data_IF_864864049389
#
_entry.id   IF_864864049389
#
_cell.length_a   1.000
_cell.length_b   1.000
_cell.length_c   1.000
_cell.angle_alpha   90.00
_cell.angle_beta   90.00
_cell.angle_gamma   90.00
#
_symmetry.space_group_name_H-M   'P 1'
#
loop_
_entity.id
_entity.type
_entity.pdbx_description
1 polymer ?
#
# COMPACT_ATOMS: atom_id res chain seq x y z
N UNK A 1 -6.43 -17.66 -4.89
CA UNK A 1 -6.64 -16.85 -4.31
C UNK A 1 -8.01 -16.76 -3.33
N UNK A 2 -9.01 -17.85 -3.42
CA UNK A 2 -10.13 -18.15 -2.63
C UNK A 2 -9.47 -18.30 -1.26
N UNK A 3 -8.00 -18.41 -0.93
CA UNK A 3 -7.86 -19.18 0.43
C UNK A 3 -7.03 -17.63 1.42
N UNK A 4 -6.53 -16.57 0.62
CA UNK A 4 -6.55 -15.64 0.88
C UNK A 4 -6.93 -14.20 1.02
N UNK A 5 -8.02 -13.93 1.16
CA UNK A 5 -9.05 -12.92 0.66
C UNK A 5 -8.47 -11.22 1.18
N UNK A 6 -7.53 -11.52 2.05
CA UNK A 6 -6.90 -10.00 2.72
C UNK A 6 -5.60 -9.80 1.36
N UNK A 7 -5.02 -10.83 0.43
CA UNK A 7 -4.25 -10.65 -0.28
C UNK A 7 -4.65 -10.50 -1.77
N UNK A 8 -5.77 -10.73 -1.86
CA UNK A 8 -6.76 -10.82 -3.02
C UNK A 8 -7.02 -8.86 -2.79
N UNK A 9 -7.66 -8.44 -1.85
CA UNK A 9 -8.03 -7.17 -1.61
C UNK A 9 -6.69 -6.30 -1.91
N UNK A 10 -5.45 -6.90 -0.96
CA UNK A 10 -3.97 -5.78 -1.42
C UNK A 10 -3.91 -5.98 -2.42
N UNK A 11 -3.99 -6.83 -3.65
CA UNK A 11 -3.94 -6.65 -5.22
C UNK A 11 -4.52 -6.03 -6.14
N UNK A 12 -5.95 -6.21 -5.44
CA UNK A 12 -7.60 -4.87 -6.15
C UNK A 12 -7.02 -3.69 -5.93
N UNK A 13 -6.32 -3.07 -4.67
CA UNK A 13 -6.25 -1.84 -4.12
C UNK A 13 -5.22 -1.46 -4.60
N UNK A 14 -3.99 -2.45 -4.91
CA UNK A 14 -2.53 -1.94 -5.48
C UNK A 14 -3.17 -1.49 -7.42
N UNK A 15 -3.94 -2.19 -7.71
CA UNK A 15 -4.25 -1.94 -9.32
C UNK A 15 -5.02 -0.93 -9.09
N UNK A 16 -6.08 -0.38 -8.65
CA UNK A 16 -6.65 0.70 -8.70
C UNK A 16 -5.68 1.75 -8.11
N UNK A 17 -5.30 1.91 -7.30
CA UNK A 17 -4.27 2.91 -6.85
C UNK A 17 -3.12 3.69 -7.71
N UNK A 18 -2.70 2.16 -8.48
CA UNK A 18 -1.62 2.23 -9.70
C UNK A 18 -2.63 2.90 -10.80
N UNK A 19 -3.77 2.73 -11.31
CA UNK A 19 -4.73 3.64 -12.69
C UNK A 19 -4.67 4.81 -11.83
N UNK A 20 -5.13 5.30 -10.71
CA UNK A 20 -5.42 6.39 -9.91
C UNK A 20 -4.16 7.18 -10.32
N UNK A 21 -2.64 7.00 -10.30
CA UNK A 21 -1.63 7.31 -9.74
C UNK A 21 -1.35 7.68 -11.68
N UNK A 22 -1.35 6.58 -12.37
CA UNK A 22 -1.42 6.64 -13.83
C UNK A 22 -2.36 8.30 -14.33
N UNK A 23 -3.61 8.04 -14.03
CA UNK A 23 -4.59 9.17 -14.28
C UNK A 23 -3.71 10.90 -13.67
N UNK A 24 -3.31 10.55 -12.70
CA UNK A 24 -2.91 11.78 -12.22
C UNK A 24 -1.78 12.36 -12.54
N UNK A 25 -0.83 11.67 -13.06
CA UNK A 25 0.12 11.82 -13.89
C UNK A 25 -0.10 11.85 -15.43
N UNK A 26 -0.71 12.02 -16.21
CA UNK A 26 -1.38 12.44 -17.45
C UNK A 26 -2.11 13.69 -16.87
N UNK A 27 -2.51 14.07 -16.34
CA UNK A 27 -3.56 15.32 -16.03
C UNK A 27 -2.34 16.15 -15.47
N UNK A 28 -0.79 15.89 -14.97
CA UNK A 28 0.30 16.68 -14.40
C UNK A 28 0.80 16.92 -16.11
N UNK A 29 0.60 15.76 -16.64
CA UNK A 29 1.20 16.18 -18.40
C UNK A 29 1.08 17.43 -18.90
N UNK A 30 -0.71 17.36 -18.98
CA UNK A 30 -1.47 17.85 -19.77
C UNK A 30 -1.28 19.32 -18.98
N UNK A 31 -1.36 19.53 -17.88
CA UNK A 31 -1.06 20.63 -17.15
C UNK A 31 0.32 21.86 -17.69
N UNK A 32 1.15 20.60 -17.41
CA UNK A 32 2.61 21.15 -18.07
C UNK A 32 2.77 21.59 -19.32
N UNK A 33 2.27 20.98 -20.49
CA UNK A 33 1.82 21.06 -21.83
C UNK A 33 1.04 22.19 -22.18
N UNK A 34 0.40 23.21 -21.04
CA UNK A 34 -0.20 24.14 -21.28
C UNK A 34 -2.10 23.90 -21.54
N UNK A 35 -1.91 22.45 -22.06
CA UNK A 35 -3.23 21.79 -22.86
C UNK A 35 -4.44 21.85 -21.62
N UNK A 36 -4.44 22.32 -20.38
CA UNK A 36 -5.23 22.48 -19.54
C UNK A 36 -5.10 23.87 -18.86
N UNK A 37 -5.56 24.97 -18.91
CA UNK A 37 -5.59 26.17 -18.58
C UNK A 37 -5.10 25.59 -16.63
N UNK A 38 -4.66 26.33 -15.80
CA UNK A 38 -4.78 26.41 -14.67
C UNK A 38 -5.39 27.86 -14.31
N UNK A 39 -6.74 27.40 -13.94
CA UNK A 39 -7.41 28.73 -13.78
C UNK A 39 -8.24 28.04 -12.06
N UNK A 40 -9.05 29.05 -11.44
CA UNK A 40 -9.33 28.28 -10.47
C UNK A 40 -10.99 27.85 -10.76
N UNK A 41 -10.93 28.09 -11.65
CA UNK A 41 -12.35 26.64 -11.97
C UNK A 41 -12.17 25.37 -12.17
N UNK A 42 -10.96 24.67 -12.69
CA UNK A 42 -10.30 23.66 -12.94
C UNK A 42 -9.68 22.80 -11.61
N UNK A 43 -9.71 23.96 -10.73
CA UNK A 43 -8.47 23.37 -9.87
C UNK A 43 -9.61 22.22 -8.79
N UNK A 44 -10.71 22.40 -9.06
CA UNK A 44 -11.35 21.33 -8.04
C UNK A 44 -11.72 20.10 -9.01
N UNK A 45 -11.29 20.06 -10.36
CA UNK A 45 -11.32 18.84 -11.69
C UNK A 45 -9.74 18.24 -11.10
N UNK A 46 -8.65 19.14 -10.92
CA UNK A 46 -7.42 18.53 -10.51
C UNK A 46 -6.98 17.92 -9.68
N UNK A 47 -7.15 18.21 -8.61
CA UNK A 47 -7.62 18.57 -6.73
C UNK A 47 -8.21 17.01 -6.51
N UNK A 48 -9.46 16.70 -6.73
CA UNK A 48 -9.94 15.87 -6.49
C UNK A 48 -9.69 14.30 -6.85
N UNK A 49 -9.00 13.94 -8.09
CA UNK A 49 -8.47 12.44 -8.15
C UNK A 49 -7.32 12.40 -7.37
N UNK A 50 -6.62 13.14 -7.11
CA UNK A 50 -5.03 13.42 -5.93
C UNK A 50 -5.84 12.56 -4.61
N UNK A 51 -6.95 13.66 -4.19
CA UNK A 51 -7.81 13.12 -2.87
C UNK A 51 -8.18 11.93 -2.91
N UNK A 52 -9.06 11.64 -3.74
CA UNK A 52 -9.33 10.34 -4.11
C UNK A 52 -8.43 9.15 -4.23
N UNK A 53 -7.26 9.18 -4.80
CA UNK A 53 -5.96 8.38 -5.26
C UNK A 53 -5.94 8.12 -3.19
N UNK A 54 -5.45 9.52 -2.58
CA UNK A 54 -5.04 9.12 -1.33
C UNK A 54 -5.59 8.87 -0.53
N UNK A 55 -7.00 9.25 -0.07
CA UNK A 55 -8.53 7.90 0.51
C UNK A 55 -8.05 6.66 0.25
N UNK A 56 -7.76 6.20 -1.10
CA UNK A 56 -8.23 4.57 -1.76
C UNK A 56 -6.67 4.29 -1.05
N UNK A 57 -5.23 4.75 -1.21
CA UNK A 57 -4.04 4.51 -0.47
C UNK A 57 -4.35 3.83 0.71
N UNK A 58 -5.37 4.60 1.88
CA UNK A 58 -5.42 4.36 3.01
C UNK A 58 -6.15 2.81 3.14
N UNK A 59 -7.19 2.49 2.40
CA UNK A 59 -7.82 1.10 1.94
C UNK A 59 -6.48 -0.08 1.79
N UNK A 60 -5.27 0.64 1.01
CA UNK A 60 -4.07 -0.45 0.43
C UNK A 60 -3.30 -0.82 1.90
N UNK A 61 -3.13 0.37 2.28
CA UNK A 61 -2.24 -0.09 4.10
C UNK A 61 -3.63 -0.87 5.15
N UNK A 62 -4.84 -0.54 5.13
CA UNK A 62 -5.80 -1.35 5.86
C UNK A 62 -5.59 -3.14 5.72
N UNK A 63 -5.41 -3.01 4.44
CA UNK A 63 -5.34 -4.30 3.60
C UNK A 63 -3.80 -4.72 3.40
N UNK A 64 -3.32 -4.58 3.93
CA UNK A 64 -1.90 -4.50 4.04
C UNK A 64 -2.03 -5.06 5.79
N UNK A 65 -2.43 -4.34 6.58
CA UNK A 65 -2.47 -4.69 8.14
C UNK A 65 -3.43 -5.83 8.39
N UNK A 66 -4.60 -6.13 7.81
CA UNK A 66 -5.35 -7.54 7.91
C UNK A 66 -4.33 -8.45 7.09
N UNK A 67 -3.66 -8.63 6.23
CA UNK A 67 -2.81 -9.21 5.79
C UNK A 67 -1.80 -9.92 6.58
N UNK A 68 -0.98 -8.59 7.39
CA UNK A 68 -0.55 -9.03 8.37
C UNK A 68 -0.59 -9.98 9.46
N UNK A 69 -1.88 -9.16 10.07
CA UNK A 69 -3.09 -9.85 10.68
C UNK A 69 -3.32 -11.38 10.83
N UNK A 70 -3.39 -11.29 9.75
CA UNK A 70 -4.11 -12.80 9.38
C UNK A 70 -3.69 -13.84 9.18
N UNK A 71 -1.91 -13.57 8.60
CA UNK A 71 -0.67 -14.61 8.21
C UNK A 71 -0.14 -14.98 9.48
N UNK A 72 0.10 -13.95 10.25
CA UNK A 72 0.41 -13.98 12.11
C UNK A 72 -0.41 -14.62 12.99
N UNK A 73 -2.06 -14.74 12.46
CA UNK A 73 -2.77 -15.31 13.11
C UNK A 73 -2.50 -17.49 13.00
N UNK A 74 -2.10 -17.09 11.49
CA UNK A 74 -2.15 -18.50 11.04
C UNK A 74 -0.74 -19.33 11.46
N UNK A 75 0.05 -18.14 11.36
CA UNK A 75 1.81 -18.89 12.50
C UNK A 75 1.66 -19.25 13.97
N UNK A 76 0.62 -18.36 14.42
CA UNK A 76 0.66 -18.86 15.96
C UNK A 76 -0.39 -20.00 16.25
N UNK A 77 -1.41 -20.11 15.16
CA UNK A 77 -2.67 -21.04 15.55
C UNK A 77 -3.01 -22.36 14.38
N UNK A 78 -1.96 -22.74 13.36
CA UNK A 78 -2.09 -23.58 12.53
C UNK A 78 -3.20 -24.49 13.02
N UNK A 79 -3.92 -24.93 14.02
CA UNK A 79 -5.07 -26.10 13.62
C UNK A 79 -6.57 -25.23 14.00
N UNK A 80 -6.79 -23.71 13.81
CA UNK A 80 -7.69 -22.98 13.98
C UNK A 80 -8.66 -22.83 12.60
N UNK A 81 -9.51 -22.41 12.38
CA UNK A 81 -10.45 -22.03 11.34
C UNK A 81 -9.90 -21.22 11.07
N UNK A 82 -9.23 -20.75 9.85
CA UNK A 82 -8.79 -19.44 9.31
C UNK A 82 -9.71 -18.68 8.46
N UNK A 83 -10.65 -19.25 7.72
CA UNK A 83 -11.67 -18.71 7.43
C UNK A 83 -12.47 -17.22 7.83
N UNK A 84 -12.76 -17.45 9.09
CA UNK A 84 -13.52 -16.58 9.82
C UNK A 84 -12.87 -15.37 10.78
N UNK A 85 -11.60 -15.90 10.68
CA UNK A 85 -10.60 -15.01 11.20
C UNK A 85 -10.18 -13.79 9.64
N UNK A 86 -9.97 -14.75 8.94
CA UNK A 86 -9.46 -14.21 7.79
C UNK A 86 -10.73 -12.96 6.90
N UNK A 87 -12.20 -13.48 7.35
CA UNK A 87 -13.34 -12.62 7.10
C UNK A 87 -13.44 -11.50 7.77
N UNK A 88 -13.46 -11.49 9.28
CA UNK A 88 -12.77 -10.52 9.90
C UNK A 88 -12.40 -9.52 9.85
N UNK A 89 -11.16 -9.53 9.83
CA UNK A 89 -9.67 -9.02 9.53
C UNK A 89 -10.41 -8.04 8.10
N UNK A 90 -10.57 -8.57 7.04
CA UNK A 90 -10.78 -7.78 5.83
C UNK A 90 -12.29 -7.13 6.34
N UNK A 91 -13.07 -7.43 7.11
CA UNK A 91 -14.41 -6.18 7.03
C UNK A 91 -13.96 -5.84 8.25
N UNK A 92 -13.37 -5.54 9.40
CA UNK A 92 -12.40 -4.49 10.20
C UNK A 92 -11.52 -3.66 9.37
N UNK A 93 -10.71 -4.18 8.34
CA UNK A 93 -9.97 -2.93 7.68
C UNK A 93 -10.92 -2.64 6.72
N UNK A 94 -11.88 -2.30 6.35
CA UNK A 94 -12.58 -2.11 5.23
C UNK A 94 -13.48 -1.35 6.20
N UNK A 95 -13.95 -0.99 7.22
CA UNK A 95 -14.46 -0.25 8.13
C UNK A 95 -13.45 0.89 8.68
N UNK A 96 -12.71 0.17 9.22
CA UNK A 96 -11.75 1.15 9.48
C UNK A 96 -11.44 2.32 8.46
N UNK A 97 -11.06 1.72 7.28
CA UNK A 97 -10.73 2.67 6.25
C UNK A 97 -11.65 3.17 6.06
N UNK A 98 -13.33 3.11 5.66
CA UNK A 98 -14.21 3.98 5.52
C UNK A 98 -14.30 5.13 6.39
N UNK A 99 -14.03 4.79 8.23
CA UNK A 99 -14.10 5.53 9.09
C UNK A 99 -12.89 7.22 8.64
N UNK A 100 -11.98 6.71 7.90
CA UNK A 100 -10.17 7.00 8.30
C UNK A 100 -10.72 8.24 6.55
N UNK A 101 -10.89 7.45 5.64
CA UNK A 101 -11.73 7.95 4.54
C UNK A 101 -12.82 8.95 4.45
N UNK A 102 -13.66 8.85 5.78
CA UNK A 102 -14.50 9.74 6.03
C UNK A 102 -14.08 10.92 6.27
N UNK A 103 -12.60 11.03 7.59
CA UNK A 103 -12.59 11.90 8.27
C UNK A 103 -11.40 12.51 7.42
N UNK A 104 -10.87 12.44 6.39
CA UNK A 104 -9.90 12.84 5.33
C UNK A 104 -10.68 13.29 4.46
N UNK A 105 -11.71 12.71 3.75
CA UNK A 105 -12.78 13.67 3.07
C UNK A 105 -13.66 14.79 3.65
N UNK A 106 -14.17 14.88 4.99
CA UNK A 106 -14.57 15.77 5.55
C UNK A 106 -13.62 17.00 5.86
N UNK A 107 -12.36 16.87 6.51
CA UNK A 107 -11.33 17.81 6.32
C UNK A 107 -10.86 18.01 5.27
N UNK A 108 -10.46 17.64 4.42
CA UNK A 108 -10.85 18.26 2.53
C UNK A 108 -11.41 19.62 2.55
N UNK A 109 -13.08 18.99 2.80
CA UNK A 109 -14.22 19.48 2.31
C UNK A 109 -14.39 21.18 2.73
N UNK A 110 -13.71 20.73 4.21
CA UNK A 110 -13.81 22.04 5.20
C UNK A 110 -13.05 23.37 4.52
N UNK A 111 -11.59 22.78 3.47
CA UNK A 111 -10.90 23.84 2.97
C UNK A 111 -11.26 23.85 1.71
N UNK A 112 -12.36 23.98 0.92
CA UNK A 112 -12.90 24.02 0.05
C UNK A 112 -12.86 25.38 -0.31
N UNK A 113 -12.75 26.33 0.61
CA UNK A 113 -12.99 27.56 0.09
C UNK A 113 -11.73 28.09 -0.46
N UNK A 114 -10.46 27.21 -0.63
CA UNK A 114 -9.40 27.77 -1.35
C UNK A 114 -9.35 27.52 -2.86
N UNK A 115 -10.28 26.75 -3.55
CA UNK A 115 -10.43 25.94 -4.69
C UNK A 115 -10.51 27.48 -6.03
N UNK A 116 -11.10 28.85 -5.49
CA UNK A 116 -11.58 29.53 -6.62
C UNK A 116 -10.28 30.17 -7.03
N UNK A 117 -9.26 29.97 -6.29
CA UNK A 117 -7.77 30.42 -6.91
C UNK A 117 -6.90 29.08 -7.43
N UNK A 118 -6.31 29.76 -8.39
CA UNK A 118 -5.41 28.53 -9.51
C UNK A 118 -4.27 28.02 -8.44
N UNK A 119 -3.60 27.07 -8.78
CA UNK A 119 -2.63 26.42 -8.19
C UNK A 119 -1.49 27.19 -8.20
N UNK A 120 -0.76 27.37 -6.98
CA UNK A 120 0.54 28.20 -7.58
C UNK A 120 1.68 27.42 -7.75
N UNK A 121 1.63 28.37 -8.78
CA UNK A 121 3.49 28.16 -9.82
C UNK A 121 4.32 27.86 -8.76
N UNK A 122 4.84 26.59 -9.57
CA UNK A 122 5.85 25.79 -8.63
C UNK A 122 5.33 24.58 -7.84
N UNK A 123 4.28 25.49 -7.16
CA UNK A 123 3.77 23.87 -6.72
C UNK A 123 2.85 22.62 -7.45
N UNK A 124 3.96 21.79 -8.18
CA UNK A 124 3.32 20.50 -8.99
C UNK A 124 3.36 19.74 -8.00
N UNK A 125 1.90 19.07 -7.43
CA UNK A 125 1.76 18.14 -6.86
C UNK A 125 1.16 18.44 -5.57
N UNK A 126 0.48 16.67 -4.96
CA UNK A 126 -0.68 16.71 -3.90
C UNK A 126 -0.16 16.77 -2.95
N UNK A 127 1.65 17.10 -3.21
CA UNK A 127 2.12 16.77 -1.21
C UNK A 127 2.64 18.27 -1.12
N UNK A 128 2.56 19.70 -2.24
CA UNK A 128 2.43 20.55 -2.00
C UNK A 128 1.33 21.14 -1.85
N UNK A 129 0.16 20.94 -2.58
CA UNK A 129 -1.50 20.92 -2.35
C UNK A 129 -1.92 20.62 -0.79
N UNK A 130 -1.60 19.83 -0.37
CA UNK A 130 -2.23 18.95 1.16
C UNK A 130 -1.33 19.94 2.01
N UNK A 131 -0.32 20.67 2.05
CA UNK A 131 -0.06 21.92 3.15
C UNK A 131 -1.76 22.50 3.51
N UNK A 132 -2.38 22.71 2.62
CA UNK A 132 -3.52 23.95 2.90
C UNK A 132 -4.08 23.11 3.24
N UNK A 133 -4.23 21.46 3.66
CA UNK A 133 -5.56 21.29 4.13
C UNK A 133 -5.32 20.58 5.43
N UNK A 134 -4.21 20.99 6.34
CA UNK A 134 -4.34 21.06 7.40
C UNK A 134 -2.98 20.00 8.14
N UNK A 135 -2.87 19.89 9.48
CA UNK A 135 -2.18 18.51 10.30
C UNK A 135 -2.97 17.43 10.34
N UNK A 136 -4.53 17.43 10.11
CA UNK A 136 -5.08 16.14 10.94
C UNK A 136 -4.84 14.80 9.94
N UNK A 137 -4.75 15.04 8.71
CA UNK A 137 -4.45 13.97 7.55
C UNK A 137 -3.02 13.49 7.70
N UNK A 138 -2.19 14.16 8.19
CA UNK A 138 -0.92 14.16 8.67
C UNK A 138 -0.69 13.00 9.99
N UNK A 139 -1.60 13.46 11.05
CA UNK A 139 -1.43 12.26 12.19
C UNK A 139 -2.48 11.03 11.90
N UNK A 140 -3.36 11.33 11.07
CA UNK A 140 -4.04 10.02 10.75
C UNK A 140 -2.87 8.94 9.84
N UNK A 141 -2.31 9.81 9.02
CA UNK A 141 -1.33 8.57 8.25
C UNK A 141 -0.33 8.38 8.69
N UNK A 142 0.51 8.99 9.95
CA UNK A 142 1.44 8.42 10.86
C UNK A 142 0.58 7.44 11.71
N UNK A 143 -0.25 7.23 12.39
CA UNK A 143 -1.52 6.47 12.71
C UNK A 143 -1.15 5.41 12.24
N UNK A 144 -1.90 5.45 11.17
CA UNK A 144 -1.57 3.91 10.24
C UNK A 144 -0.44 3.57 9.56
N UNK A 145 0.48 4.46 9.48
CA UNK A 145 2.02 3.85 9.03
C UNK A 145 2.74 3.19 10.96
N UNK A 146 2.71 3.27 11.69
CA UNK A 146 3.30 3.03 12.95
C UNK A 146 2.20 1.70 13.26
N UNK A 147 1.00 1.96 12.48
CA UNK A 147 -0.21 0.58 13.13
C UNK A 147 0.48 -0.28 11.85
N UNK A 148 0.82 -0.25 11.01
CA UNK A 148 0.89 -1.40 9.84
C UNK A 148 2.69 -1.82 10.01
N UNK A 149 3.52 -0.73 10.43
CA UNK A 149 5.06 -1.44 11.28
C UNK A 149 4.58 -2.08 12.26
N UNK A 150 3.93 -1.81 13.13
CA UNK A 150 3.65 -3.13 14.42
C UNK A 150 3.21 -4.29 14.11
N UNK A 151 2.19 -4.57 13.11
CA UNK A 151 1.68 -5.40 12.42
C UNK A 151 2.74 -6.75 12.06
N UNK A 152 3.20 -5.77 11.27
CA UNK A 152 4.55 -6.30 10.08
C UNK A 152 5.49 -6.89 10.88
N UNK A 153 6.30 -5.98 11.95
CA UNK A 153 7.23 -6.52 12.51
C UNK A 153 6.93 -8.14 13.60
N UNK A 154 5.42 -7.32 13.86
CA UNK A 154 5.02 -9.43 14.34
C UNK A 154 5.08 -9.90 13.71
N UNK A 155 4.63 -9.82 13.05
CA UNK A 155 4.34 -11.05 11.72
C UNK A 155 5.70 -11.23 10.84
N UNK A 156 7.18 -10.70 10.56
CA UNK A 156 8.38 -11.31 10.96
C UNK A 156 8.98 -12.13 12.15
N UNK A 157 8.30 -11.17 13.28
CA UNK A 157 9.07 -12.10 14.31
C UNK A 157 8.75 -13.63 14.42
N UNK A 158 6.99 -13.76 14.33
CA UNK A 158 6.63 -14.85 13.94
C UNK A 158 6.73 -15.98 12.61
N UNK A 159 6.86 -15.43 12.43
CA UNK A 159 7.52 -16.29 10.50
C UNK A 159 8.92 -16.69 10.91
N UNK A 160 9.78 -15.40 11.52
CA UNK A 160 11.25 -16.32 11.45
C UNK A 160 11.05 -17.55 12.96
N UNK A 161 10.29 -17.42 13.77
CA UNK A 161 10.02 -18.26 14.64
C UNK A 161 9.49 -19.50 14.17
N UNK A 162 7.98 -19.83 13.10
CA UNK A 162 7.72 -21.09 12.79
C UNK A 162 8.77 -21.23 11.68
N UNK A 163 9.39 -20.81 11.31
CA UNK A 163 10.68 -21.48 10.35
C UNK A 163 11.00 -22.60 10.91
N UNK A 164 11.60 -22.37 12.31
CA UNK A 164 12.63 -23.26 12.97
C UNK A 164 12.01 -24.83 13.16
N UNK A 165 10.92 -24.56 13.38
CA UNK A 165 9.90 -26.05 13.91
C UNK A 165 8.99 -26.74 12.34
N UNK A 166 8.88 -26.06 11.22
CA UNK A 166 8.08 -27.06 10.07
C UNK A 166 8.23 -26.85 8.92
N UNK A 167 8.50 -27.86 8.82
CA UNK A 167 8.21 -28.14 6.83
C UNK A 167 7.79 -27.19 5.70
N UNK A 168 8.85 -26.99 4.61
CA UNK A 168 8.09 -26.31 3.61
C UNK A 168 6.82 -26.78 3.18
N UNK A 169 5.69 -26.16 3.47
CA UNK A 169 4.25 -26.49 2.46
C UNK A 169 4.23 -25.07 1.71
N UNK A 170 2.78 -25.34 0.89
CA UNK A 170 2.91 -23.71 0.18
C UNK A 170 2.08 -23.19 0.44
N UNK A 171 1.95 -22.95 1.83
CA UNK A 171 1.92 -21.57 2.67
C UNK A 171 3.07 -20.48 3.03
N UNK A 172 4.61 -21.41 2.57
CA UNK A 172 5.80 -20.78 3.09
C UNK A 172 5.91 -19.55 1.64
N UNK A 173 5.18 -19.81 0.54
CA UNK A 173 5.64 -19.04 -0.72
C UNK A 173 5.03 -17.66 -0.21
N UNK A 174 3.63 -18.01 0.36
CA UNK A 174 2.64 -16.44 0.76
C UNK A 174 3.08 -15.97 1.31
N UNK A 175 3.77 -16.60 2.45
CA UNK A 175 4.48 -15.87 4.06
C UNK A 175 5.62 -15.06 3.80
N UNK A 176 6.60 -15.96 2.23
CA UNK A 176 7.30 -15.14 1.24
C UNK A 176 7.53 -13.82 1.04
N UNK A 177 5.91 -13.93 0.24
CA UNK A 177 5.22 -12.56 -0.58
C UNK A 177 5.42 -11.39 0.52
N UNK A 178 4.33 -11.93 1.52
CA UNK A 178 4.19 -11.13 2.86
C UNK A 178 4.91 -10.30 3.42
N UNK A 179 6.54 -11.45 3.41
CA UNK A 179 7.61 -10.65 4.10
C UNK A 179 8.28 -9.84 3.16
N UNK A 180 8.35 -9.94 1.86
CA UNK A 180 8.40 -8.99 0.95
C UNK A 180 8.07 -7.68 0.54
N UNK A 181 6.74 -8.11 0.61
CA UNK A 181 5.69 -6.82 0.35
C UNK A 181 5.88 -5.88 2.03
N UNK A 182 6.31 -6.28 3.07
CA UNK A 182 6.68 -5.74 4.02
C UNK A 182 7.96 -4.97 4.42
N UNK A 183 8.94 -5.50 3.76
CA UNK A 183 9.85 -5.15 3.73
C UNK A 183 10.13 -3.76 2.35
N UNK A 184 9.78 -4.18 1.36
CA UNK A 184 9.40 -3.18 0.35
C UNK A 184 8.60 -1.83 0.60
N UNK A 185 7.50 -2.16 1.49
CA UNK A 185 6.59 -0.85 2.29
C UNK A 185 7.70 -0.20 3.38
N UNK A 186 7.98 -1.15 4.21
CA UNK A 186 9.04 -0.36 5.87
C UNK A 186 10.03 0.08 5.17
N UNK A 187 11.05 -0.09 3.66
CA UNK A 187 12.45 0.74 3.38
C UNK A 187 11.44 1.88 2.74
N UNK A 188 10.75 1.93 1.67
CA UNK A 188 9.81 2.98 0.90
C UNK A 188 9.44 4.07 1.89
N UNK A 189 8.69 3.51 2.76
CA UNK A 189 7.70 4.27 3.41
C UNK A 189 8.34 4.96 4.37
N UNK A 190 9.12 4.70 5.39
CA UNK A 190 10.19 4.80 6.26
C UNK A 190 11.05 5.49 6.06
N UNK A 191 11.90 4.99 4.87
CA UNK A 191 13.03 6.16 4.56
C UNK A 191 12.01 8.05 3.88
N UNK A 192 10.98 7.51 3.01
CA UNK A 192 10.51 8.36 2.89
C UNK A 192 10.12 9.60 4.74
N UNK A 193 9.28 9.06 5.42
CA UNK A 193 9.31 9.60 6.78
C UNK A 193 10.32 10.11 7.33
N UNK A 194 11.05 9.57 7.27
CA UNK A 194 12.56 10.19 8.03
C UNK A 194 13.12 11.09 7.41
N UNK A 195 13.15 10.78 6.00
CA UNK A 195 13.81 12.01 5.02
C UNK A 195 12.77 13.60 5.38
N UNK A 196 11.44 13.48 5.83
CA UNK A 196 10.99 14.38 5.37
C UNK A 196 10.95 14.87 7.14
N UNK A 197 11.09 13.78 7.88
CA UNK A 197 11.23 14.57 8.96
C UNK A 197 12.64 15.53 9.65
N UNK A 198 13.80 14.88 8.96
CA UNK A 198 15.21 15.56 9.07
C UNK A 198 15.19 16.72 8.28
N UNK A 199 14.29 16.93 7.25
CA UNK A 199 14.61 17.77 6.28
C UNK A 199 13.88 18.61 6.94
N UNK A 200 12.07 18.96 6.82
CA UNK A 200 11.71 19.91 8.48
C UNK A 200 12.63 20.45 9.65
N UNK A 201 13.34 19.61 10.29
CA UNK A 201 14.33 20.14 11.27
C UNK A 201 15.39 21.02 10.75
N UNK A 202 15.80 20.47 9.24
CA UNK A 202 16.60 21.27 8.58
C UNK A 202 16.15 22.62 7.68
N UNK A 203 14.61 22.98 8.10
CA UNK A 203 14.32 24.18 7.59
C UNK A 203 13.64 23.82 6.14
N UNK A 204 14.24 22.46 5.51
CA UNK A 204 14.07 22.63 4.30
C UNK A 204 12.85 21.24 3.92
N UNK A 205 11.39 22.35 3.22
CA UNK A 205 10.53 21.41 2.85
C UNK A 205 10.92 20.70 1.99
N UNK A 206 10.94 19.62 1.95
CA UNK A 206 11.16 18.26 1.38
C UNK A 206 9.56 18.43 -0.09
N UNK A 207 8.71 18.76 0.90
CA UNK A 207 7.30 18.97 -0.65
C UNK A 207 7.27 19.57 -1.71
N UNK A 208 8.24 20.75 -1.27
CA UNK A 208 7.90 21.94 -2.45
C UNK A 208 9.19 21.06 -3.65
N UNK A 209 10.54 20.25 -3.85
CA UNK A 209 11.25 19.91 -4.36
C UNK A 209 10.78 18.11 -5.04
N UNK A 210 10.30 17.62 -3.72
CA UNK A 210 9.74 16.16 -4.08
C UNK A 210 8.52 15.68 -4.42
N UNK A 211 7.63 16.78 -3.82
CA UNK A 211 5.71 16.39 -4.52
C UNK A 211 6.43 15.52 -5.70
N UNK A 212 6.84 15.34 -6.88
CA UNK A 212 6.71 14.65 -7.39
C UNK A 212 7.12 13.06 -7.96
N UNK A 213 8.58 13.14 -6.84
CA UNK A 213 9.10 12.26 -6.81
C UNK A 213 8.26 11.44 -5.33
N UNK A 214 7.20 11.92 -4.86
CA UNK A 214 6.57 10.65 -4.24
C UNK A 214 5.66 9.79 -4.73
N UNK A 215 5.17 10.75 -5.81
CA UNK A 215 4.41 9.59 -6.70
C UNK A 215 5.18 8.33 -7.71
N UNK A 216 6.11 9.09 -7.43
CA UNK A 216 8.08 7.80 -8.10
C UNK A 216 7.87 6.76 -6.88
N UNK A 217 7.90 7.09 -6.44
CA UNK A 217 8.22 6.08 -5.37
C UNK A 217 7.10 5.43 -4.55
N UNK A 218 6.27 6.05 -4.20
CA UNK A 218 4.34 5.06 -4.83
C UNK A 218 4.67 4.19 -5.84
N UNK A 219 4.20 4.65 -6.98
CA UNK A 219 4.37 3.61 -8.18
C UNK A 219 5.25 2.71 -7.93
N UNK A 220 6.52 3.19 -7.77
CA UNK A 220 7.72 1.98 -7.38
C UNK A 220 6.91 0.86 -6.97
N UNK A 221 6.66 1.17 -5.16
CA UNK A 221 6.46 0.73 -4.76
C UNK A 221 5.28 -0.75 -5.07
N UNK A 222 3.82 0.09 -5.68
CA UNK A 222 3.09 -0.95 -6.64
C UNK A 222 3.74 -1.67 -7.42
N UNK A 223 4.42 -1.22 -8.33
CA UNK A 223 4.99 -1.71 -9.75
C UNK A 223 5.49 -3.28 -8.69
N UNK A 224 6.86 -2.94 -7.46
CA UNK A 224 7.64 -4.32 -7.13
C UNK A 224 6.53 -4.68 -6.33
N UNK A 225 5.76 -4.70 -5.55
CA UNK A 225 4.62 -5.38 -4.80
C UNK A 225 4.33 -6.15 -5.78
N UNK A 226 3.78 -5.93 -6.86
CA UNK A 226 3.28 -6.58 -8.38
C UNK A 226 3.69 -7.35 -8.88
N UNK A 227 5.10 -6.90 -9.29
CA UNK A 227 6.34 -7.84 -9.71
C UNK A 227 6.36 -9.33 -8.79
N UNK A 228 6.56 -9.02 -7.60
CA UNK A 228 6.87 -10.16 -6.25
C UNK A 228 5.78 -11.03 -6.17
N UNK A 229 4.71 -10.22 -6.25
CA UNK A 229 3.36 -11.35 -6.49
C UNK A 229 3.70 -12.25 -7.75
N UNK A 230 3.53 -12.06 -8.98
CA UNK A 230 4.03 -12.39 -10.39
C UNK A 230 5.07 -13.19 -10.69
N UNK A 231 6.10 -12.96 -9.69
CA UNK A 231 7.23 -13.71 -9.59
C UNK A 231 7.38 -15.05 -8.65
N UNK A 232 6.66 -15.29 -7.45
CA UNK A 232 6.02 -16.35 -6.68
C UNK A 232 5.28 -17.26 -7.22
N UNK A 233 4.12 -16.26 -7.66
CA UNK A 233 3.32 -17.36 -7.99
C UNK A 233 3.00 -18.08 -9.80
N UNK A 234 3.81 -17.21 -10.58
CA UNK A 234 3.94 -17.67 -11.80
C UNK A 234 5.00 -18.73 -11.86
N UNK A 235 6.25 -18.44 -11.50
CA UNK A 235 7.02 -20.14 -11.51
C UNK A 235 6.09 -21.44 -11.04
N UNK A 236 5.91 -21.97 -11.97
CA UNK A 236 5.47 -23.32 -11.76
C UNK A 236 6.53 -24.19 -11.18
N UNK A 237 6.25 -24.68 -10.06
CA UNK A 237 6.64 -25.62 -9.57
C UNK A 237 7.34 -26.57 -10.21
N UNK A 238 8.56 -26.64 -10.87
CA UNK A 238 9.11 -27.98 -12.01
C UNK A 238 8.82 -29.52 -11.10
N UNK A 239 7.81 -29.42 -11.95
CA UNK A 239 7.01 -30.72 -11.67
C UNK A 239 8.22 -32.32 -11.36
N UNK A 240 8.43 -32.10 -10.10
CA UNK A 240 8.97 -33.52 -9.43
C UNK A 240 9.11 -34.48 -10.07
N UNK A 241 9.79 -34.64 -11.64
CA UNK A 241 9.24 -36.05 -12.19
C UNK A 241 10.18 -37.13 -10.79
N UNK A 242 8.75 -37.92 -10.32
CA UNK A 242 9.01 -39.11 -9.33
C UNK A 242 9.54 -40.33 -10.20
N UNK A 243 10.48 -40.47 -10.13
CA UNK A 243 11.16 -41.57 -10.98
C UNK A 243 10.63 -43.11 -9.69
N UNK A 244 9.63 -43.49 -10.48
CA UNK A 244 8.86 -44.48 -9.96
C UNK A 244 9.63 -45.68 -10.18
N UNK A 245 10.42 -46.16 -9.40
CA UNK A 245 11.64 -47.32 -9.65
C UNK A 245 10.59 -48.35 -9.27
N UNK A 246 10.27 -49.26 -10.54
CA UNK A 246 9.18 -50.27 -10.45
C UNK A 246 10.69 -51.46 -10.05
N UNK A 247 10.49 -52.00 -8.67
CA UNK A 247 11.22 -53.06 -8.67
C UNK A 247 10.59 -54.55 -9.06
N UNK A 248 10.60 -54.96 -10.12
CA UNK A 248 10.18 -56.34 -10.42
C UNK A 248 10.40 -57.21 -9.49
N UNK A 249 10.05 -57.66 -9.06
CA UNK A 249 10.44 -58.95 -8.29
C UNK A 249 9.68 -59.78 -9.14
N UNK A 250 11.63 -60.42 -9.79
CA UNK A 250 11.76 -61.91 -10.19
C UNK A 250 11.36 -63.36 -9.35
N UNK A 251 9.93 -63.81 -9.69
CA UNK A 251 9.27 -64.85 -9.28
C UNK A 251 10.90 -66.33 -10.08
#
# INVERSE_FOLDING_TARGET
MWDSPPLCLVLVTNFVNAVLYLSDNIKWFLIIGNVISNTGQNTLLLLLPPFAAQSLMGLYDFANISLFIQRTFILLFPLKPVRLISRIAVVAAIVAFLLAAFTMFFENLQHLIIFDKPIPEGCYGFACVRRWFGGSIFIVKIVISVTMLFFGFTFVICFHRAKKGHKATTSSKINYCVKYMFMVHGTITVTAHITDFAALKAGILIANYIGQYGLVFASTEYFVSTLVYFLLFTRKDKAVVVSVRTTTSGQ
#
